data_IF_122278638684
#
_entry.id   IF_122278638684
#
_cell.length_a   1.000
_cell.length_b   1.000
_cell.length_c   1.000
_cell.angle_alpha   90.00
_cell.angle_beta   90.00
_cell.angle_gamma   90.00
#
_symmetry.space_group_name_H-M   'P 1'
#
loop_
_entity.id
_entity.type
_entity.pdbx_description
1 polymer ?
#
# COMPACT_ATOMS: atom_id res chain seq x y z
N UNK A 1 9.49 29.83 27.45
CA UNK A 1 8.72 28.47 27.19
C UNK A 1 10.16 27.75 27.52
N UNK A 2 10.24 26.77 28.80
CA UNK A 2 11.78 26.05 28.77
C UNK A 2 11.22 24.55 28.21
N UNK A 3 11.62 23.74 26.98
CA UNK A 3 11.31 22.79 26.81
C UNK A 3 12.48 22.00 27.30
N UNK A 4 11.43 20.71 28.44
CA UNK A 4 12.22 20.21 28.98
C UNK A 4 12.60 18.80 28.26
N UNK A 5 13.83 18.71 27.74
CA UNK A 5 14.12 17.80 27.13
C UNK A 5 13.41 16.29 27.34
N UNK A 6 13.66 15.89 28.42
CA UNK A 6 13.56 14.72 29.25
C UNK A 6 12.47 14.61 29.16
N UNK A 7 10.91 15.34 29.22
CA UNK A 7 9.39 14.91 29.06
C UNK A 7 9.40 14.58 26.98
N UNK A 8 10.25 15.24 26.80
CA UNK A 8 9.61 14.77 25.02
C UNK A 8 11.21 13.61 25.00
N UNK A 9 12.02 13.04 25.50
CA UNK A 9 12.58 11.74 25.37
C UNK A 9 11.42 10.91 25.67
N UNK A 10 10.90 10.83 26.89
CA UNK A 10 10.22 9.82 27.29
C UNK A 10 9.11 10.01 27.01
N UNK A 11 8.14 11.05 25.62
CA UNK A 11 7.20 11.09 24.68
C UNK A 11 7.54 10.03 23.58
N UNK A 12 8.56 10.06 23.18
CA UNK A 12 9.05 9.59 21.84
C UNK A 12 9.45 7.71 22.29
N UNK A 13 10.06 7.44 23.17
CA UNK A 13 9.97 6.36 23.80
C UNK A 13 8.62 5.80 24.22
N UNK A 14 7.18 6.02 24.62
CA UNK A 14 6.21 5.47 24.62
C UNK A 14 5.39 6.02 23.49
N UNK A 15 5.85 5.75 22.18
CA UNK A 15 5.83 5.93 20.88
C UNK A 15 6.68 5.12 20.38
N UNK A 16 7.50 4.30 21.14
CA UNK A 16 7.94 3.20 20.25
C UNK A 16 9.36 3.51 19.63
N UNK A 17 9.78 4.71 19.95
CA UNK A 17 11.43 5.18 18.96
C UNK A 17 12.27 4.67 20.22
N UNK A 18 13.43 3.56 19.89
CA UNK A 18 14.28 3.05 20.06
C UNK A 18 15.68 4.05 20.03
N UNK A 19 16.40 3.87 21.27
CA UNK A 19 17.45 4.63 21.09
C UNK A 19 18.40 3.55 19.73
N UNK A 20 19.55 4.49 19.36
CA UNK A 20 20.62 3.71 18.35
C UNK A 20 21.17 2.46 18.93
N UNK A 21 21.73 2.67 20.34
CA UNK A 21 22.39 1.18 21.43
C UNK A 21 21.27 0.19 21.54
N UNK A 22 19.88 0.52 21.77
CA UNK A 22 18.47 -0.32 21.66
C UNK A 22 18.95 -1.69 20.22
N UNK A 23 18.96 -0.68 19.19
CA UNK A 23 18.80 -1.63 18.22
C UNK A 23 20.64 -2.47 17.83
N UNK A 24 21.46 -1.77 18.42
CA UNK A 24 22.38 -2.34 18.27
C UNK A 24 22.73 -3.64 19.39
N UNK A 25 22.55 -3.57 20.19
CA UNK A 25 21.67 -4.43 21.33
C UNK A 25 21.86 -5.91 20.78
N UNK A 26 20.95 -6.03 19.75
CA UNK A 26 19.49 -6.77 19.26
C UNK A 26 20.27 -7.43 17.96
N UNK A 27 21.33 -6.94 16.87
CA UNK A 27 21.88 -7.09 15.77
C UNK A 27 22.35 -8.72 15.47
N UNK A 28 23.05 -8.90 16.57
CA UNK A 28 23.86 -10.21 16.68
C UNK A 28 22.65 -11.29 17.25
N UNK A 29 21.51 -11.14 17.44
CA UNK A 29 20.19 -11.63 17.71
C UNK A 29 19.95 -12.60 16.66
N UNK A 30 19.52 -14.07 16.90
CA UNK A 30 18.90 -14.86 15.91
C UNK A 30 17.62 -14.63 15.52
N UNK A 31 17.11 -15.23 14.78
CA UNK A 31 15.84 -15.08 13.61
C UNK A 31 14.86 -15.28 14.97
N UNK A 32 14.98 -16.38 15.79
CA UNK A 32 14.32 -16.91 17.27
C UNK A 32 13.95 -15.91 17.74
N UNK A 33 15.02 -15.34 18.31
CA UNK A 33 15.10 -14.43 19.73
C UNK A 33 14.80 -12.63 19.43
N UNK A 34 15.06 -12.52 18.21
CA UNK A 34 14.22 -11.38 17.05
C UNK A 34 12.22 -11.61 17.04
N UNK A 35 12.03 -12.60 16.75
CA UNK A 35 10.85 -12.92 16.67
C UNK A 35 10.00 -12.45 18.49
N UNK A 36 11.08 -12.91 19.38
CA UNK A 36 10.17 -13.30 20.80
C UNK A 36 10.69 -11.55 21.22
N UNK A 37 11.35 -10.38 20.67
CA UNK A 37 11.38 -9.05 21.04
C UNK A 37 10.78 -8.63 20.08
N UNK A 38 10.18 -9.08 19.28
CA UNK A 38 9.30 -8.67 18.36
C UNK A 38 7.51 -8.29 19.05
N UNK A 39 7.46 -9.30 20.24
CA UNK A 39 6.17 -9.29 20.76
C UNK A 39 6.65 -8.60 22.59
N UNK A 40 7.63 -7.87 22.51
CA UNK A 40 8.00 -7.35 24.14
C UNK A 40 6.94 -6.46 24.20
N UNK A 41 6.79 -6.25 25.73
CA UNK A 41 5.65 -5.16 26.07
C UNK A 41 6.31 -3.43 26.19
N UNK A 42 7.32 -3.63 25.67
CA UNK A 42 8.35 -2.45 25.36
C UNK A 42 8.29 -2.41 23.96
N UNK A 43 7.59 -0.80 23.28
CA UNK A 43 7.49 -0.98 22.02
C UNK A 43 9.07 -0.57 21.44
N UNK A 44 9.62 -0.12 21.95
CA UNK A 44 10.80 0.44 21.69
C UNK A 44 11.96 -0.69 21.28
N UNK A 45 11.63 -2.04 22.51
CA UNK A 45 12.23 -2.91 22.01
C UNK A 45 11.50 -3.87 20.96
N UNK A 46 10.16 -4.02 20.71
CA UNK A 46 9.62 -4.59 19.65
C UNK A 46 9.91 -3.57 18.35
N UNK A 47 10.49 -2.24 17.84
CA UNK A 47 10.49 -1.22 17.18
C UNK A 47 12.12 -1.81 16.44
N UNK A 48 13.16 -1.82 17.48
CA UNK A 48 14.63 -2.43 17.69
C UNK A 48 14.51 -4.00 17.01
N UNK A 49 13.70 -4.67 17.33
CA UNK A 49 13.62 -6.26 16.65
C UNK A 49 13.21 -6.05 15.05
N UNK A 50 12.22 -5.33 15.28
CA UNK A 50 11.68 -5.12 13.64
C UNK A 50 12.70 -4.55 12.74
N UNK A 51 13.52 -3.38 12.96
CA UNK A 51 14.58 -3.02 12.24
C UNK A 51 15.62 -4.20 12.17
N UNK A 52 15.76 -5.02 12.94
CA UNK A 52 16.73 -6.14 12.70
C UNK A 52 16.46 -7.31 11.87
N UNK A 53 14.91 -7.60 12.12
CA UNK A 53 14.34 -8.69 11.11
C UNK A 53 14.49 -8.37 9.66
N UNK A 54 15.01 -7.44 9.26
CA UNK A 54 15.45 -6.83 7.85
C UNK A 54 15.97 -7.87 7.17
N UNK A 55 16.95 -8.23 7.28
CA UNK A 55 17.79 -9.63 7.16
C UNK A 55 17.36 -11.02 7.18
N UNK A 56 15.87 -11.36 7.70
CA UNK A 56 15.32 -12.43 7.57
C UNK A 56 13.97 -11.79 7.11
N UNK A 57 13.18 -10.85 6.12
CA UNK A 57 12.03 -10.38 6.01
C UNK A 57 11.10 -11.57 5.56
N UNK A 58 11.61 -12.00 4.68
CA UNK A 58 10.84 -13.55 4.16
C UNK A 58 10.57 -14.81 5.22
N UNK A 59 11.38 -14.61 6.13
CA UNK A 59 11.46 -15.76 6.89
C UNK A 59 10.10 -15.35 8.05
N UNK A 60 10.44 -14.18 8.27
CA UNK A 60 9.64 -13.44 9.39
C UNK A 60 8.49 -12.58 9.12
N UNK A 61 8.02 -12.51 8.03
CA UNK A 61 6.54 -11.87 7.01
C UNK A 61 5.58 -12.61 8.21
N UNK A 62 5.14 -13.60 8.38
CA UNK A 62 4.09 -13.79 9.56
C UNK A 62 4.10 -13.63 10.34
N UNK A 63 5.41 -13.19 11.08
CA UNK A 63 5.30 -12.98 12.41
C UNK A 63 5.13 -11.00 12.76
N UNK A 64 6.09 -10.58 11.73
CA UNK A 64 5.70 -8.91 11.04
C UNK A 64 4.75 -8.41 10.77
N UNK A 65 3.49 -9.51 9.67
CA UNK A 65 2.19 -8.96 9.58
C UNK A 65 1.25 -9.41 10.62
N UNK A 66 1.27 -10.37 11.85
CA UNK A 66 0.88 -10.71 12.86
C UNK A 66 0.87 -9.43 13.48
N UNK A 67 2.31 -8.72 14.03
CA UNK A 67 2.31 -7.85 14.88
C UNK A 67 1.72 -6.74 14.41
N UNK A 68 1.73 -6.31 13.20
CA UNK A 68 1.32 -5.44 12.83
C UNK A 68 -0.14 -4.77 12.62
N UNK A 69 -1.06 -5.85 12.61
CA UNK A 69 -1.92 -5.93 13.02
C UNK A 69 -2.64 -5.70 14.07
N UNK A 70 -1.91 -5.93 15.36
CA UNK A 70 -2.17 -5.87 17.06
C UNK A 70 -1.63 -4.74 16.98
N UNK A 71 -0.75 -4.23 16.51
CA UNK A 71 0.23 -2.88 16.75
C UNK A 71 -0.61 -1.76 17.02
N UNK A 72 0.24 -0.70 18.41
CA UNK A 72 -0.58 0.04 18.55
C UNK A 72 0.25 1.74 18.08
N UNK A 73 1.72 1.28 18.68
CA UNK A 73 3.05 2.05 18.16
C UNK A 73 3.37 2.58 17.27
N UNK A 74 3.53 3.95 17.09
CA UNK A 74 3.91 4.06 15.49
C UNK A 74 5.26 3.85 14.78
N UNK A 75 5.98 4.22 15.79
CA UNK A 75 7.57 3.73 15.29
C UNK A 75 7.91 2.14 14.99
N UNK A 76 6.70 1.45 16.02
CA UNK A 76 7.35 0.21 15.56
C UNK A 76 6.15 -0.29 14.31
N UNK A 77 5.11 0.26 13.73
CA UNK A 77 4.30 0.35 12.91
C UNK A 77 5.35 0.44 11.37
N UNK A 78 5.99 1.56 11.83
CA UNK A 78 6.93 1.98 10.66
C UNK A 78 8.00 1.35 10.53
N UNK A 79 8.70 0.89 11.08
CA UNK A 79 9.73 -0.22 11.26
C UNK A 79 9.25 -1.27 10.87
N UNK A 80 8.18 -2.14 11.54
CA UNK A 80 7.65 -3.43 10.52
C UNK A 80 7.07 -3.08 8.92
N UNK A 81 6.94 -1.78 8.55
CA UNK A 81 6.10 -1.69 7.07
C UNK A 81 7.50 -1.63 6.27
N UNK A 82 8.55 -0.46 7.20
CA UNK A 82 10.00 -0.48 6.22
C UNK A 82 10.91 -2.04 5.91
N UNK A 83 10.22 -3.39 7.09
CA UNK A 83 11.62 -4.20 7.22
C UNK A 83 10.27 -5.51 6.21
N UNK A 84 9.17 -5.66 5.55
CA UNK A 84 7.94 -5.78 5.18
C UNK A 84 8.45 -5.65 3.76
N UNK A 85 9.00 -4.24 3.04
CA UNK A 85 8.52 -3.35 2.35
C UNK A 85 10.42 -3.85 1.24
N UNK A 86 11.40 -4.64 2.65
CA UNK A 86 11.78 -5.41 1.78
C UNK A 86 12.62 -6.93 1.61
N UNK A 87 11.33 -7.31 1.88
CA UNK A 87 10.66 -8.53 1.29
C UNK A 87 11.11 -9.08 -0.32
N UNK A 88 10.56 -10.61 -0.30
CA UNK A 88 10.73 -10.93 -1.37
C UNK A 88 9.06 -11.03 -2.08
N UNK A 89 8.82 -11.83 -3.21
CA UNK A 89 7.33 -11.95 -4.11
C UNK A 89 6.48 -13.03 -2.97
N UNK A 90 6.95 -13.90 -2.11
CA UNK A 90 6.71 -14.63 -1.09
C UNK A 90 6.28 -13.96 0.24
N UNK A 91 6.77 -12.89 0.21
CA UNK A 91 6.67 -11.71 1.48
C UNK A 91 5.07 -11.05 0.95
N UNK A 92 5.26 -10.86 -0.24
CA UNK A 92 4.45 -9.98 -1.25
C UNK A 92 2.81 -10.82 -1.11
N UNK A 93 2.89 -12.22 -0.99
CA UNK A 93 1.85 -12.93 -1.47
C UNK A 93 1.32 -13.14 0.18
N UNK A 94 1.90 -13.13 0.88
CA UNK A 94 1.66 -13.68 2.16
C UNK A 94 0.70 -11.69 3.13
N UNK A 95 1.48 -10.71 2.33
CA UNK A 95 1.02 -9.44 2.66
C UNK A 95 -0.42 -9.72 2.00
N UNK A 96 -0.02 -9.88 0.87
CA UNK A 96 -1.65 -9.42 0.05
C UNK A 96 -3.10 -10.39 0.88
N UNK A 97 -2.67 -10.98 1.95
CA UNK A 97 -3.77 -11.85 2.81
C UNK A 97 -4.05 -10.89 3.51
N UNK A 98 -3.54 -9.47 4.21
CA UNK A 98 -4.07 -8.95 4.56
C UNK A 98 -4.32 -7.27 3.99
N UNK A 99 -4.64 -7.15 2.85
CA UNK A 99 -5.18 -5.94 1.82
C UNK A 99 -6.77 -5.95 2.47
N UNK A 100 -7.24 -4.40 2.66
CA UNK A 100 -8.56 -4.19 3.69
C UNK A 100 -8.57 -4.75 4.81
N UNK A 101 -7.76 -5.37 5.51
CA UNK A 101 -8.07 -5.59 6.85
C UNK A 101 -6.95 -4.99 7.91
N UNK A 102 -6.19 -3.84 7.52
CA UNK A 102 -5.52 -3.45 8.75
C UNK A 102 -5.75 -1.52 9.09
N UNK A 103 -6.16 -1.80 10.47
CA UNK A 103 -6.42 -0.01 10.08
C UNK A 103 -7.96 0.33 9.54
N UNK A 104 -7.72 1.11 9.33
CA UNK A 104 -9.72 2.09 9.06
C UNK A 104 -9.78 3.20 7.90
N UNK A 105 -8.43 3.42 7.59
CA UNK A 105 -8.66 4.50 6.43
C UNK A 105 -9.02 4.05 4.70
N UNK A 106 -9.16 2.87 4.59
CA UNK A 106 -9.81 2.70 3.45
C UNK A 106 -10.56 3.47 2.90
N UNK A 107 -11.10 3.42 1.81
CA UNK A 107 -12.33 4.29 1.20
C UNK A 107 -13.27 2.76 1.29
N UNK A 108 -14.53 3.06 2.04
CA UNK A 108 -15.56 2.26 2.20
C UNK A 108 -17.28 2.67 1.51
N UNK A 109 -16.44 3.91 0.74
CA UNK A 109 -17.83 4.28 0.18
C UNK A 109 -16.94 5.53 -0.99
N UNK A 110 -17.60 5.90 -2.42
CA UNK A 110 -17.61 6.93 -3.39
C UNK A 110 -16.52 8.16 -2.61
N UNK A 111 -15.60 8.30 -2.70
CA UNK A 111 -15.07 9.98 -1.88
C UNK A 111 -15.93 10.89 -2.73
N UNK A 112 -16.20 11.69 -1.73
CA UNK A 112 -17.28 13.43 -2.87
C UNK A 112 -16.52 14.22 -3.41
N UNK A 113 -15.12 13.94 -3.67
CA UNK A 113 -14.02 14.75 -4.35
C UNK A 113 -13.28 14.07 -5.29
N UNK A 114 -12.09 14.16 -5.91
CA UNK A 114 -11.60 13.65 -6.60
C UNK A 114 -9.96 13.71 -6.20
N UNK A 115 -8.83 13.47 -6.24
CA UNK A 115 -7.44 13.60 -5.74
C UNK A 115 -6.60 14.84 -6.78
N UNK A 116 -6.44 16.10 -5.59
CA UNK A 116 -5.84 16.93 -6.19
C UNK A 116 -4.77 16.87 -6.67
N UNK A 117 -3.94 15.61 -6.49
CA UNK A 117 -2.56 15.44 -6.70
C UNK A 117 -2.59 15.34 -8.35
N UNK A 118 -1.04 15.86 -9.12
CA UNK A 118 -0.86 15.86 -10.24
C UNK A 118 -0.56 14.62 -10.99
N UNK A 119 0.18 13.58 -9.30
CA UNK A 119 0.68 12.25 -9.39
C UNK A 119 0.12 11.11 -9.11
N UNK A 120 0.21 9.74 -9.29
CA UNK A 120 -0.38 8.87 -8.76
C UNK A 120 -0.96 8.88 -7.09
N UNK A 121 -1.65 8.74 -6.63
CA UNK A 121 -2.58 9.10 -5.09
C UNK A 121 -1.39 7.81 -4.48
N UNK A 122 -1.33 7.84 -3.02
CA UNK A 122 -0.86 6.87 -2.78
C UNK A 122 -1.85 6.14 -2.22
N UNK A 123 -2.12 4.39 -1.84
CA UNK A 123 -2.86 4.21 -1.09
C UNK A 123 -2.96 4.16 0.46
N UNK A 124 -4.38 4.25 0.22
CA UNK A 124 -4.43 4.59 2.08
C UNK A 124 -4.54 3.35 2.71
N UNK A 125 -4.89 1.81 1.80
CA UNK A 125 -4.45 0.69 2.81
C UNK A 125 -3.03 0.40 2.98
N UNK A 126 -2.41 0.34 4.47
CA UNK A 126 -1.31 0.63 5.06
C UNK A 126 -0.35 -0.95 3.97
N UNK A 127 -1.05 -2.09 3.68
CA UNK A 127 -0.57 -3.36 3.24
C UNK A 127 -0.19 -2.90 1.72
N UNK A 128 -1.43 -2.42 1.24
CA UNK A 128 -1.15 -1.64 -0.61
C UNK A 128 -0.11 -0.50 -0.33
N UNK A 129 -0.48 -0.05 0.78
CA UNK A 129 0.70 1.37 0.43
C UNK A 129 2.47 0.47 0.52
N UNK A 130 2.90 -0.22 1.08
CA UNK A 130 4.18 -1.13 1.22
C UNK A 130 4.03 -2.05 -0.07
N UNK A 131 3.18 -2.80 -0.42
CA UNK A 131 3.05 -3.45 -1.62
C UNK A 131 3.51 -2.36 -3.10
N UNK A 132 2.84 -1.01 -2.96
CA UNK A 132 3.48 -0.35 -3.95
C UNK A 132 4.60 -0.02 -3.87
N UNK A 133 5.59 0.14 -3.00
CA UNK A 133 6.88 0.52 -2.61
C UNK A 133 7.75 -0.45 -2.45
N UNK A 134 7.50 -1.87 -2.80
CA UNK A 134 8.31 -2.89 -3.26
C UNK A 134 9.17 -3.34 -4.39
N UNK A 135 9.79 -3.93 -4.54
CA UNK A 135 10.42 -3.76 -6.24
C UNK A 135 9.44 -4.85 -7.05
N UNK A 136 9.28 -4.39 -8.22
CA UNK A 136 8.48 -4.32 -9.44
C UNK A 136 8.31 -6.09 -10.09
N UNK A 137 9.48 -6.94 -9.03
CA UNK A 137 8.93 -8.10 -9.25
C UNK A 137 8.21 -9.10 -8.51
N UNK A 138 7.44 -7.89 -7.58
CA UNK A 138 6.14 -8.56 -6.74
C UNK A 138 5.25 -8.43 -7.96
N UNK A 139 4.67 -7.56 -8.91
CA UNK A 139 3.80 -7.38 -9.51
C UNK A 139 2.84 -8.95 -9.60
N UNK A 140 3.43 -9.94 -10.68
CA UNK A 140 3.07 -11.03 -10.36
C UNK A 140 1.96 -11.78 -8.81
N UNK A 141 2.22 -10.80 -7.48
CA UNK A 141 1.25 -11.74 -6.90
C UNK A 141 -0.13 -10.43 -6.06
N UNK A 142 0.14 -8.60 -6.62
CA UNK A 142 -1.14 -8.54 -7.29
C UNK A 142 -1.47 -8.58 -7.96
N UNK A 143 -0.99 -9.47 -9.61
CA UNK A 143 -2.12 -9.99 -10.35
C UNK A 143 -3.02 -11.06 -10.28
N UNK A 144 -2.44 -11.66 -9.06
CA UNK A 144 -3.14 -13.03 -8.73
C UNK A 144 -4.19 -12.58 -7.49
N UNK A 145 -4.37 -11.76 -7.25
CA UNK A 145 -5.21 -10.97 -6.09
C UNK A 145 -6.61 -10.30 -7.10
N UNK A 146 -5.89 -9.65 -8.35
CA UNK A 146 -6.90 -8.73 -9.55
C UNK A 146 -7.80 -9.66 -10.28
N UNK A 147 -7.18 -10.87 -9.95
CA UNK A 147 -7.52 -12.34 -10.90
C UNK A 147 -8.82 -13.12 -9.67
N UNK A 148 -8.39 -12.92 -8.91
CA UNK A 148 -9.09 -13.10 -7.77
C UNK A 148 -10.83 -13.20 -7.61
N UNK A 149 -11.49 -13.55 -6.84
CA UNK A 149 -13.22 -13.10 -6.57
C UNK A 149 -12.91 -12.24 -4.73
N UNK A 150 -11.99 -12.08 -4.51
CA UNK A 150 -11.87 -11.47 -3.34
C UNK A 150 -12.02 -10.02 -3.11
N UNK A 151 -13.25 -9.51 -3.53
CA UNK A 151 -13.46 -8.24 -3.54
C UNK A 151 -12.91 -7.14 -2.54
N UNK A 152 -12.65 -7.34 -1.07
CA UNK A 152 -12.10 -6.87 -0.33
C UNK A 152 -10.95 -6.16 -0.47
N UNK A 153 -9.83 -7.27 -1.04
CA UNK A 153 -8.37 -7.26 -1.36
C UNK A 153 -8.02 -6.77 -2.64
N UNK A 154 -9.09 -7.17 -3.85
CA UNK A 154 -9.01 -6.30 -4.41
C UNK A 154 -8.79 -4.63 -4.98
N UNK A 155 -10.02 -4.25 -4.24
CA UNK A 155 -10.20 -2.93 -3.70
C UNK A 155 -8.80 -2.23 -3.55
N UNK A 156 -7.41 -2.82 -2.92
CA UNK A 156 -6.59 -2.01 -2.13
C UNK A 156 -5.55 -2.56 -2.72
N UNK A 157 -5.13 -3.84 -3.69
CA UNK A 157 -4.60 -4.06 -4.76
C UNK A 157 -4.60 -3.00 -6.14
N UNK A 158 -5.47 -2.90 -6.53
CA UNK A 158 -5.99 -1.72 -7.52
C UNK A 158 -4.82 -0.82 -7.25
N UNK A 159 -5.11 0.05 -6.30
CA UNK A 159 -4.35 0.96 -6.01
C UNK A 159 -2.92 1.07 -5.89
N UNK A 160 -2.17 0.04 -5.16
CA UNK A 160 -1.09 -0.71 -5.34
C UNK A 160 -0.94 -1.08 -6.79
N UNK A 161 -1.04 -1.66 -7.52
CA UNK A 161 -0.33 -2.56 -8.67
C UNK A 161 -0.45 -1.08 -9.97
N UNK A 162 -1.87 0.20 -9.55
CA UNK A 162 -2.02 1.32 -10.18
C UNK A 162 -0.34 2.37 -9.73
N UNK A 163 -0.06 2.22 -8.51
CA UNK A 163 1.21 3.11 -8.31
C UNK A 163 2.46 2.87 -8.80
N UNK A 164 2.34 1.35 -8.75
CA UNK A 164 3.58 0.58 -9.34
C UNK A 164 3.82 0.79 -10.73
N UNK A 165 2.48 0.74 -11.51
CA UNK A 165 2.69 0.68 -13.26
C UNK A 165 3.07 2.44 -13.59
N UNK A 166 2.34 3.58 -12.58
CA UNK A 166 2.45 5.27 -12.74
C UNK A 166 4.36 5.01 -12.42
N UNK A 167 4.58 5.07 -11.88
CA UNK A 167 6.27 4.75 -11.66
C UNK A 167 7.24 4.09 -12.32
N UNK A 168 6.71 3.02 -13.12
CA UNK A 168 7.64 2.19 -13.18
C UNK A 168 7.05 2.01 -15.25
N UNK A 169 7.90 2.33 -16.12
CA UNK A 169 7.22 2.47 -17.60
C UNK A 169 7.41 1.10 -18.38
N UNK A 170 7.75 0.10 -17.57
CA UNK A 170 7.89 -1.16 -18.31
C UNK A 170 6.53 -2.25 -18.03
N UNK A 171 6.24 -1.30 -16.68
CA UNK A 171 5.13 -2.10 -16.54
C UNK A 171 3.48 -1.42 -17.29
N UNK A 172 3.92 -0.48 -17.88
CA UNK A 172 2.70 0.20 -18.61
C UNK A 172 2.51 -0.29 -20.32
N UNK A 173 2.11 -1.74 -20.13
CA UNK A 173 1.66 -2.25 -21.52
C UNK A 173 0.30 -3.00 -21.42
N UNK A 174 0.08 -3.61 -22.49
CA UNK A 174 -0.94 -3.92 -23.03
C UNK A 174 -2.05 -5.44 -21.93
N UNK A 175 -0.66 -6.15 -21.64
CA UNK A 175 -0.91 -7.23 -21.00
C UNK A 175 -1.77 -6.44 -19.13
N UNK A 176 -0.75 -5.60 -19.13
CA UNK A 176 -0.77 -4.90 -17.77
C UNK A 176 -2.39 -4.59 -17.45
N UNK A 177 -3.11 -3.37 -18.41
CA UNK A 177 -4.19 -2.98 -18.66
C UNK A 177 -4.83 -3.73 -18.55
N UNK A 178 -5.39 -5.01 -19.34
CA UNK A 178 -6.41 -5.98 -19.44
C UNK A 178 -6.91 -6.36 -17.70
N UNK A 179 -5.99 -6.36 -17.20
CA UNK A 179 -6.28 -6.49 -15.63
C UNK A 179 -7.25 -5.57 -15.58
N UNK A 180 -7.07 -4.44 -15.62
CA UNK A 180 -7.84 -3.54 -15.06
C UNK A 180 -9.43 -3.57 -15.66
N UNK A 181 -9.31 -3.91 -16.65
CA UNK A 181 -10.34 -3.64 -18.30
C UNK A 181 -11.14 -4.61 -17.74
N UNK A 182 -10.94 -5.88 -17.65
CA UNK A 182 -11.67 -7.28 -16.48
C UNK A 182 -12.09 -6.80 -15.62
N UNK A 183 -11.60 -5.95 -14.73
CA UNK A 183 -12.51 -5.79 -13.54
C UNK A 183 -13.50 -4.67 -13.92
N UNK A 184 -13.38 -3.63 -14.68
CA UNK A 184 -14.44 -2.78 -15.19
C UNK A 184 -15.27 -3.02 -15.47
N UNK A 185 -15.43 -4.87 -16.46
CA UNK A 185 -16.30 -5.41 -17.08
C UNK A 185 -17.30 -5.91 -16.27
N UNK A 186 -16.21 -6.81 -15.17
CA UNK A 186 -16.36 -7.58 -14.07
C UNK A 186 -17.58 -7.13 -13.05
N UNK A 187 -17.10 -6.18 -12.88
CA UNK A 187 -18.03 -5.32 -11.07
C UNK A 187 -18.67 -3.62 -12.04
N UNK A 188 -18.95 -3.62 -13.02
CA UNK A 188 -19.37 -2.65 -13.87
C UNK A 188 -20.45 -1.59 -12.96
N UNK A 189 -21.26 -2.32 -12.22
CA UNK A 189 -22.67 -1.67 -10.98
C UNK A 189 -21.75 -1.48 -10.08
N UNK A 190 -20.26 -1.62 -9.69
CA UNK A 190 -19.50 -1.07 -8.23
C UNK A 190 -18.74 -0.04 -8.65
N UNK A 191 -19.51 1.04 -8.18
CA UNK A 191 -19.23 2.15 -8.55
C UNK A 191 -17.66 2.69 -7.84
N UNK A 192 -17.47 2.19 -6.97
CA UNK A 192 -16.45 2.36 -5.81
C UNK A 192 -14.98 1.40 -6.76
N UNK A 193 -15.09 0.36 -7.07
CA UNK A 193 -14.02 -0.34 -7.46
C UNK A 193 -13.94 0.48 -9.13
N UNK A 194 -15.13 0.89 -9.74
CA UNK A 194 -15.02 1.29 -11.17
C UNK A 194 -14.12 2.64 -11.09
N UNK A 195 -14.53 3.60 -9.80
CA UNK A 195 -13.61 4.54 -9.47
C UNK A 195 -11.95 4.11 -9.17
N UNK A 196 -11.53 3.57 -8.50
CA UNK A 196 -10.27 3.07 -8.15
C UNK A 196 -9.80 2.54 -9.53
N UNK A 197 -10.26 1.61 -10.68
CA UNK A 197 -10.06 1.16 -11.63
C UNK A 197 -9.74 2.46 -12.95
N UNK A 198 -11.03 3.73 -12.24
CA UNK A 198 -10.19 4.72 -13.14
C UNK A 198 -8.78 5.52 -12.74
N UNK A 199 -8.95 5.63 -11.75
CA UNK A 199 -7.71 5.89 -11.15
C UNK A 199 -6.70 5.16 -11.83
N UNK A 200 -6.40 4.08 -11.65
CA UNK A 200 -5.41 3.49 -12.17
C UNK A 200 -5.04 3.27 -13.49
N UNK A 201 -6.06 3.83 -14.55
CA UNK A 201 -6.00 3.99 -15.99
C UNK A 201 -5.06 5.00 -16.01
N UNK A 202 -4.69 6.48 -15.23
CA UNK A 202 -3.97 7.40 -15.35
C UNK A 202 -2.37 6.53 -15.02
N UNK A 203 -2.31 5.44 -14.64
CA UNK A 203 -1.34 5.01 -14.57
C UNK A 203 -0.29 3.90 -15.97
N UNK A 204 -1.26 4.28 -17.14
CA UNK A 204 -1.02 3.65 -18.45
C UNK A 204 -0.82 4.75 -19.36
N UNK A 205 -0.26 5.25 -20.27
CA UNK A 205 0.05 5.98 -21.20
C UNK A 205 -0.18 5.23 -22.13
N UNK A 206 -1.24 4.64 -22.60
CA UNK A 206 -1.55 3.90 -23.54
C UNK A 206 -2.68 4.51 -24.24
N UNK A 207 -3.17 4.70 -25.69
CA UNK A 207 -4.22 4.85 -26.18
C UNK A 207 -5.44 4.36 -25.85
N UNK A 208 -5.81 2.95 -25.36
CA UNK A 208 -6.63 1.90 -24.94
C UNK A 208 -7.16 2.32 -23.42
N UNK A 209 -6.37 3.12 -22.83
CA UNK A 209 -6.30 3.61 -21.57
C UNK A 209 -7.03 5.26 -21.65
N UNK A 210 -7.16 6.22 -22.77
CA UNK A 210 -7.54 7.27 -22.81
C UNK A 210 -9.07 7.06 -23.39
N UNK A 211 -9.46 6.08 -24.63
CA UNK A 211 -10.63 5.52 -24.82
C UNK A 211 -11.50 5.35 -23.69
N UNK A 212 -10.64 4.58 -22.94
CA UNK A 212 -12.12 4.06 -21.98
C UNK A 212 -12.35 5.64 -21.28
N UNK A 213 -11.09 5.95 -20.37
CA UNK A 213 -11.51 6.98 -19.88
C UNK A 213 -12.44 8.15 -20.62
N UNK A 214 -12.46 8.30 -21.76
CA UNK A 214 -13.21 9.21 -22.64
C UNK A 214 -14.73 8.53 -22.71
N UNK A 215 -14.37 7.23 -22.70
CA UNK A 215 -16.07 6.71 -22.71
C UNK A 215 -16.96 7.03 -21.10
N UNK A 216 -16.05 6.60 -19.97
CA UNK A 216 -16.82 7.35 -18.78
C UNK A 216 -16.87 8.80 -18.54
N UNK A 217 -16.37 10.04 -19.83
CA UNK A 217 -16.17 11.58 -19.50
C UNK A 217 -17.63 11.64 -20.64
N UNK A 218 -17.55 10.78 -21.80
CA UNK A 218 -19.21 10.75 -22.60
C UNK A 218 -20.26 10.14 -21.90
N UNK A 219 -20.07 8.71 -20.52
CA UNK A 219 -21.30 8.49 -20.29
C UNK A 219 -22.18 9.24 -19.14
N UNK A 220 -21.15 9.95 -18.02
CA UNK A 220 -22.02 10.52 -17.33
C UNK A 220 -21.55 11.83 -17.19
N UNK A 221 -22.21 13.17 -16.44
CA UNK A 221 -21.87 13.93 -16.38
C UNK A 221 -21.61 14.70 -15.16
N UNK A 222 -21.34 16.11 -15.32
CA UNK A 222 -20.28 16.71 -14.07
C UNK A 222 -21.27 16.34 -12.70
N UNK A 223 -22.44 15.74 -12.50
CA UNK A 223 -22.52 15.54 -11.44
C UNK A 223 -22.60 13.98 -10.28
N UNK A 224 -21.97 13.42 -11.73
CA UNK A 224 -21.20 12.14 -10.81
C UNK A 224 -19.66 11.70 -11.16
N UNK A 225 -19.02 11.59 -9.50
CA UNK A 225 -17.91 11.34 -9.62
C UNK A 225 -16.88 10.61 -10.23
N UNK A 226 -17.50 9.56 -11.00
CA UNK A 226 -16.63 8.68 -11.54
C UNK A 226 -16.31 9.81 -13.14
N UNK A 227 -17.10 10.75 -13.28
CA UNK A 227 -17.22 11.44 -14.67
C UNK A 227 -15.70 12.29 -14.63
N UNK A 228 -15.45 13.20 -13.12
CA UNK A 228 -14.37 13.59 -12.45
C UNK A 228 -13.14 12.70 -12.63
N UNK A 229 -13.69 11.57 -12.47
CA UNK A 229 -12.00 10.81 -11.67
C UNK A 229 -11.52 10.44 -13.13
N UNK A 230 -12.80 10.62 -13.86
CA UNK A 230 -11.97 10.26 -15.70
C UNK A 230 -11.33 10.92 -16.19
N UNK A 231 -12.11 12.61 -15.95
CA UNK A 231 -11.61 13.77 -16.73
C UNK A 231 -10.03 13.61 -15.62
N UNK A 232 -10.05 13.84 -14.72
CA UNK A 232 -8.35 13.76 -13.34
C UNK A 232 -7.77 13.01 -13.82
N UNK A 233 -8.04 11.33 -14.70
CA UNK A 233 -7.02 10.58 -14.95
C UNK A 233 -6.62 10.65 -16.45
N UNK A 234 -7.15 11.55 -17.24
CA UNK A 234 -7.10 12.09 -18.55
C UNK A 234 -5.83 13.48 -18.39
N UNK A 235 -6.51 13.87 -17.85
CA UNK A 235 -5.22 15.25 -17.66
C UNK A 235 -4.29 14.48 -17.05
N UNK A 236 -4.24 13.37 -16.23
CA UNK A 236 -3.02 13.31 -16.04
C UNK A 236 -1.96 12.72 -17.39
N UNK A 237 -2.53 11.99 -17.68
CA UNK A 237 -2.04 11.11 -19.28
C UNK A 237 -1.23 12.47 -20.10
N UNK A 238 -2.24 13.00 -20.54
CA UNK A 238 -1.92 14.51 -21.49
C UNK A 238 -0.90 15.46 -21.00
N UNK A 239 -0.10 14.98 -19.91
CA UNK A 239 0.93 15.73 -18.97
C UNK A 239 2.34 15.20 -19.24
N UNK A 240 2.29 13.64 -19.32
CA UNK A 240 3.12 12.47 -19.92
C UNK A 240 3.63 12.98 -21.19
#
# INVERSE_FOLDING_TARGET
MKHDLKSDLDKLKNRGLPLEEDIISLRDKSLKELIYCLNDNDASVRTSAAINLKYYADKAADYLLFRLFEEDSLYTKIAICETLEAGNIDTARKMAEYLGKIGNNQYKKLPKKVSSKKSYPLPRDIIARILAKMNAYIVPALIEVLQSDDLLKIYEAIDSFGYMCFYNETLQNEKNIEYIINLINKYKDDKLLIWKCLTCLSAFNLEKSRDILNSFISKYGYEDILFWEAMRSLNILNRK
#
